data_IF_620534122107
#
_entry.id   IF_620534122107
#
_cell.length_a   1.000
_cell.length_b   1.000
_cell.length_c   1.000
_cell.angle_alpha   90.00
_cell.angle_beta   90.00
_cell.angle_gamma   90.00
#
_symmetry.space_group_name_H-M   'P 1'
#
loop_
_entity.id
_entity.type
_entity.pdbx_description
1 polymer ?
#
# COMPACT_ATOMS: atom_id res chain seq x y z
N UNK A 1 -47.02 -7.67 -7.19
CA UNK A 1 -47.14 -9.06 -6.54
C UNK A 1 -46.17 -9.67 -7.20
N UNK A 2 -44.74 -9.88 -6.86
CA UNK A 2 -44.09 -10.43 -7.78
C UNK A 2 -43.32 -11.82 -6.79
N UNK A 3 -43.45 -12.87 -8.10
CA UNK A 3 -43.39 -13.75 -7.71
C UNK A 3 -42.50 -14.15 -6.68
N UNK A 4 -42.37 -14.81 -5.56
CA UNK A 4 -41.35 -15.32 -4.20
C UNK A 4 -40.82 -16.71 -4.96
N UNK A 5 -39.55 -16.51 -5.75
CA UNK A 5 -38.42 -17.18 -6.33
C UNK A 5 -38.75 -18.09 -5.15
N UNK A 6 -38.99 -18.94 -4.96
CA UNK A 6 -39.20 -20.51 -3.64
C UNK A 6 -37.83 -21.45 -3.61
N UNK A 7 -36.97 -21.13 -4.36
CA UNK A 7 -35.89 -22.41 -5.11
C UNK A 7 -35.42 -22.30 -3.63
N UNK A 8 -35.01 -23.81 -2.99
CA UNK A 8 -33.89 -24.01 -1.69
C UNK A 8 -32.48 -24.07 -2.34
N UNK A 9 -31.84 -23.16 -1.51
CA UNK A 9 -30.85 -23.13 -1.87
C UNK A 9 -29.91 -23.54 -0.84
N UNK A 10 -29.35 -24.68 -0.77
CA UNK A 10 -28.05 -25.15 0.15
C UNK A 10 -26.97 -24.33 0.25
N UNK A 11 -25.76 -23.99 0.85
CA UNK A 11 -25.03 -23.75 0.81
C UNK A 11 -24.48 -23.85 1.77
N UNK A 12 -22.95 -23.76 1.36
CA UNK A 12 -22.13 -24.57 2.38
C UNK A 12 -21.57 -23.69 3.06
N UNK A 13 -22.23 -23.22 4.39
CA UNK A 13 -21.85 -22.43 5.31
C UNK A 13 -20.85 -23.11 6.27
N UNK A 14 -19.97 -22.21 7.03
CA UNK A 14 -19.05 -23.13 8.26
C UNK A 14 -19.89 -23.54 9.25
N UNK A 15 -19.32 -24.85 10.11
CA UNK A 15 -19.74 -25.14 10.94
C UNK A 15 -19.91 -24.53 12.33
N UNK A 16 -18.91 -23.46 12.23
CA UNK A 16 -19.18 -22.69 13.40
C UNK A 16 -20.01 -21.73 13.44
N UNK A 17 -20.28 -21.16 12.21
CA UNK A 17 -21.49 -20.10 11.48
C UNK A 17 -22.66 -20.49 11.74
N UNK A 18 -22.75 -22.27 11.38
CA UNK A 18 -23.93 -22.87 12.30
C UNK A 18 -24.10 -22.83 13.15
N UNK A 19 -23.28 -23.64 14.22
CA UNK A 19 -23.39 -23.12 15.20
C UNK A 19 -24.09 -22.08 16.14
N UNK A 20 -22.85 -20.78 15.41
CA UNK A 20 -23.79 -19.71 16.52
C UNK A 20 -25.39 -18.96 15.73
N UNK A 21 -25.75 -19.15 14.48
CA UNK A 21 -26.92 -19.09 14.04
C UNK A 21 -28.04 -20.05 14.92
N UNK A 22 -27.15 -21.42 15.18
CA UNK A 22 -28.50 -22.56 15.95
C UNK A 22 -28.34 -21.81 17.34
N UNK A 23 -27.39 -21.65 18.05
CA UNK A 23 -27.75 -20.91 19.34
C UNK A 23 -28.66 -19.50 19.70
N UNK A 24 -28.23 -18.49 18.67
CA UNK A 24 -28.82 -17.72 18.62
C UNK A 24 -30.45 -18.30 19.21
N UNK A 25 -31.01 -18.98 17.15
CA UNK A 25 -32.02 -19.28 17.94
C UNK A 25 -32.36 -20.12 18.84
N UNK A 26 -31.59 -20.89 19.87
CA UNK A 26 -31.99 -21.69 20.50
C UNK A 26 -32.48 -20.62 21.82
N UNK A 27 -32.00 -19.24 21.77
CA UNK A 27 -32.39 -18.55 22.78
C UNK A 27 -33.37 -17.33 22.51
N UNK A 28 -33.95 -17.85 21.38
CA UNK A 28 -35.19 -16.96 20.70
C UNK A 28 -34.95 -15.87 19.89
N UNK A 29 -33.33 -15.90 19.32
CA UNK A 29 -33.32 -14.66 18.94
C UNK A 29 -33.58 -15.07 17.20
N UNK A 30 -33.84 -14.07 17.00
CA UNK A 30 -33.36 -14.29 15.29
C UNK A 30 -32.04 -13.55 14.68
N UNK A 31 -31.32 -14.80 13.59
CA UNK A 31 -30.28 -14.55 13.25
C UNK A 31 -29.83 -15.06 11.87
N UNK A 32 -28.82 -14.42 10.68
CA UNK A 32 -29.21 -14.73 9.54
C UNK A 32 -27.74 -14.29 8.99
N UNK A 33 -27.53 -14.68 8.45
CA UNK A 33 -25.71 -14.81 7.37
C UNK A 33 -26.23 -13.42 6.47
N UNK A 34 -25.57 -12.70 6.36
CA UNK A 34 -25.41 -11.06 5.72
C UNK A 34 -24.02 -10.68 4.87
N UNK A 35 -24.64 -10.05 4.04
CA UNK A 35 -23.45 -9.02 3.75
C UNK A 35 -22.39 -9.96 2.26
N UNK A 36 -21.44 -9.70 2.64
CA UNK A 36 -20.17 -10.13 1.98
C UNK A 36 -20.39 -11.56 1.03
N UNK A 37 -20.50 -12.36 2.51
CA UNK A 37 -21.04 -13.75 2.05
C UNK A 37 -22.05 -13.82 1.19
N UNK A 38 -23.60 -13.39 1.38
CA UNK A 38 -24.67 -13.91 0.62
C UNK A 38 -24.24 -13.54 -0.48
N UNK A 39 -23.57 -11.81 -0.96
CA UNK A 39 -23.39 -11.65 -1.77
C UNK A 39 -22.61 -12.60 -3.08
N UNK A 40 -21.22 -13.06 -2.60
CA UNK A 40 -20.01 -13.63 -3.23
C UNK A 40 -20.58 -15.71 -3.39
N UNK A 41 -22.03 -15.95 -2.74
CA UNK A 41 -22.27 -17.32 -2.86
C UNK A 41 -23.12 -17.07 -3.71
N UNK A 42 -24.20 -15.69 -4.26
CA UNK A 42 -24.85 -15.61 -5.09
C UNK A 42 -24.70 -15.41 -6.32
N UNK A 43 -22.99 -15.20 -6.29
CA UNK A 43 -21.98 -15.06 -7.49
C UNK A 43 -21.24 -15.81 -8.10
N UNK A 44 -22.06 -17.20 -7.59
CA UNK A 44 -21.19 -19.09 -7.55
C UNK A 44 -19.43 -18.65 -6.83
N UNK A 45 -18.87 -17.36 -6.14
CA UNK A 45 -17.77 -17.59 -5.37
C UNK A 45 -17.68 -18.02 -4.21
N UNK A 46 -17.06 -18.55 -3.58
CA UNK A 46 -16.23 -18.81 -1.85
C UNK A 46 -16.50 -17.97 -1.65
N UNK A 47 -17.10 -17.80 -0.54
CA UNK A 47 -17.54 -16.42 0.83
C UNK A 47 -16.21 -16.91 1.84
N UNK A 48 -15.33 -15.89 1.91
CA UNK A 48 -14.18 -15.74 2.63
C UNK A 48 -15.01 -15.48 4.26
N UNK A 49 -15.51 -13.87 4.37
CA UNK A 49 -15.85 -13.50 5.33
C UNK A 49 -17.46 -13.59 6.07
N UNK A 50 -17.54 -14.39 7.10
CA UNK A 50 -19.13 -14.61 7.52
C UNK A 50 -19.13 -13.57 8.34
N UNK A 51 -20.19 -12.61 7.94
CA UNK A 51 -21.03 -11.50 8.79
C UNK A 51 -22.12 -12.60 9.24
N UNK A 52 -23.14 -12.26 10.47
CA UNK A 52 -24.49 -12.84 11.14
C UNK A 52 -24.94 -11.51 11.44
N UNK A 53 -26.34 -11.46 11.42
CA UNK A 53 -26.41 -10.54 11.67
C UNK A 53 -27.94 -11.26 12.99
N UNK A 54 -28.60 -9.61 13.89
CA UNK A 54 -29.15 -11.03 14.81
C UNK A 54 -30.16 -9.93 15.60
N UNK A 55 -30.84 -10.00 16.16
CA UNK A 55 -32.06 -9.35 16.92
C UNK A 55 -31.43 -9.18 18.53
N UNK A 56 -30.34 -9.92 19.12
CA UNK A 56 -29.85 -10.00 20.33
C UNK A 56 -29.12 -8.77 20.75
N UNK A 57 -28.93 -8.16 21.60
CA UNK A 57 -28.32 -7.36 21.90
C UNK A 57 -26.45 -7.70 22.06
N UNK A 58 -25.84 -6.79 22.49
CA UNK A 58 -24.57 -7.49 22.31
C UNK A 58 -24.01 -8.02 24.08
N UNK A 59 -25.40 -7.64 24.71
CA UNK A 59 -25.01 -8.62 26.09
C UNK A 59 -25.44 -9.67 25.70
N UNK A 60 -26.51 -10.19 25.60
CA UNK A 60 -27.17 -11.12 25.20
C UNK A 60 -26.47 -11.84 24.05
N UNK A 61 -25.72 -11.04 23.14
CA UNK A 61 -24.81 -12.04 22.38
C UNK A 61 -23.61 -12.59 23.38
N UNK A 62 -23.08 -11.89 24.27
CA UNK A 62 -21.64 -12.54 25.02
C UNK A 62 -22.83 -13.69 25.96
N UNK A 63 -23.62 -13.25 26.45
CA UNK A 63 -23.98 -14.03 27.34
C UNK A 63 -24.49 -15.46 26.52
N UNK A 64 -24.86 -15.51 25.31
CA UNK A 64 -25.28 -16.72 24.62
C UNK A 64 -23.73 -17.77 24.25
N UNK A 65 -22.74 -16.76 24.00
CA UNK A 65 -21.39 -17.00 23.72
C UNK A 65 -20.40 -16.87 25.14
N UNK A 66 -21.13 -17.08 26.22
CA UNK A 66 -19.75 -17.38 27.53
C UNK A 66 -19.12 -18.13 27.06
N UNK A 67 -17.58 -17.94 27.66
CA UNK A 67 -16.59 -19.13 26.95
C UNK A 67 -15.89 -19.09 26.20
N UNK A 68 -16.21 -18.63 25.03
CA UNK A 68 -15.67 -18.09 24.01
C UNK A 68 -14.77 -16.80 24.10
N UNK A 69 -13.87 -16.68 23.50
CA UNK A 69 -13.21 -15.29 23.42
C UNK A 69 -13.66 -14.33 22.75
N UNK A 70 -14.19 -12.93 23.41
CA UNK A 70 -15.22 -12.34 22.15
C UNK A 70 -14.85 -10.54 22.76
N UNK A 71 -14.40 -9.58 21.87
CA UNK A 71 -14.11 -8.15 21.72
C UNK A 71 -15.59 -7.74 21.78
N UNK A 72 -16.56 -6.55 21.89
CA UNK A 72 -16.91 -5.52 21.23
C UNK A 72 -16.22 -4.71 20.35
N UNK A 73 -16.86 -4.49 19.56
CA UNK A 73 -16.55 -3.30 18.35
C UNK A 73 -17.26 -2.33 18.62
N UNK A 74 -17.32 -1.48 17.49
CA UNK A 74 -18.29 0.20 17.24
C UNK A 74 -20.05 -0.37 16.48
N UNK A 75 -20.59 -0.11 16.91
CA UNK A 75 -21.52 -0.30 16.17
C UNK A 75 -22.74 -1.47 16.18
N UNK A 76 -22.49 -1.73 17.59
CA UNK A 76 -23.53 -2.87 18.14
C UNK A 76 -22.47 -3.96 17.78
N UNK A 77 -20.95 -4.38 17.07
CA UNK A 77 -20.82 -5.72 16.55
C UNK A 77 -20.16 -6.55 17.73
N UNK A 78 -19.86 -7.54 17.98
CA UNK A 78 -19.35 -8.40 18.93
C UNK A 78 -18.76 -9.58 17.96
N UNK A 79 -17.39 -9.41 17.88
CA UNK A 79 -16.54 -10.63 17.01
C UNK A 79 -15.63 -11.61 18.49
N UNK A 80 -16.54 -13.04 17.81
CA UNK A 80 -16.18 -14.19 18.36
C UNK A 80 -14.93 -14.62 17.39
N UNK A 81 -14.20 -15.12 18.18
CA UNK A 81 -12.74 -15.65 17.78
C UNK A 81 -13.00 -17.41 17.82
N UNK A 82 -12.70 -18.25 16.38
CA UNK A 82 -12.70 -19.68 16.87
C UNK A 82 -11.59 -19.63 15.84
N UNK A 83 -10.50 -20.66 16.85
CA UNK A 83 -9.72 -21.49 16.06
C UNK A 83 -8.83 -19.97 15.62
N UNK A 84 -8.44 -19.09 15.68
CA UNK A 84 -7.91 -17.92 15.11
C UNK A 84 -8.76 -17.45 14.17
N UNK A 85 -9.80 -17.43 13.58
CA UNK A 85 -10.05 -16.84 12.81
C UNK A 85 -11.36 -16.00 13.73
N UNK A 86 -12.02 -14.88 13.09
CA UNK A 86 -12.71 -13.77 13.58
C UNK A 86 -14.25 -13.88 12.75
N UNK A 87 -15.20 -13.91 13.50
CA UNK A 87 -16.67 -13.88 13.08
C UNK A 87 -17.29 -12.43 13.77
N UNK A 88 -17.83 -12.02 12.86
CA UNK A 88 -19.18 -10.71 13.86
C UNK A 88 -20.27 -11.20 13.10
N UNK A 89 -20.76 -10.78 15.09
CA UNK A 89 -22.09 -10.51 15.02
C UNK A 89 -22.65 -9.81 15.51
N UNK A 90 -23.60 -8.71 14.26
CA UNK A 90 -24.20 -7.54 14.83
C UNK A 90 -25.42 -7.69 15.19
N UNK A 91 -25.96 -6.73 16.05
CA UNK A 91 -27.37 -6.62 16.47
C UNK A 91 -28.06 -5.92 15.28
N UNK A 92 -29.33 -6.31 14.64
CA UNK A 92 -29.66 -5.41 13.87
C UNK A 92 -29.62 -3.87 13.79
N UNK A 93 -29.45 -3.11 12.87
CA UNK A 93 -29.30 -1.45 12.71
C UNK A 93 -31.29 -1.45 12.65
N UNK A 94 -30.97 0.16 13.04
CA UNK A 94 -32.28 0.79 12.64
C UNK A 94 -33.11 0.59 13.73
N UNK A 95 -33.94 2.18 13.99
CA UNK A 95 -34.81 2.34 15.02
C UNK A 95 -36.00 0.82 15.29
N UNK A 96 -36.43 0.01 14.09
CA UNK A 96 -37.08 -1.04 14.63
C UNK A 96 -36.29 -2.14 14.87
N UNK A 97 -35.48 -2.07 14.91
CA UNK A 97 -34.31 -3.45 14.74
C UNK A 97 -35.02 -4.80 14.50
N UNK A 98 -35.72 -4.61 13.16
CA UNK A 98 -35.63 -5.32 11.86
C UNK A 98 -34.60 -6.19 11.31
N UNK A 99 -34.95 -7.23 10.69
CA UNK A 99 -34.25 -7.55 9.65
C UNK A 99 -34.26 -6.89 8.64
N UNK A 100 -35.15 -6.39 8.28
CA UNK A 100 -35.16 -5.49 6.94
C UNK A 100 -34.58 -4.26 7.23
N UNK A 101 -34.62 -3.51 8.76
CA UNK A 101 -34.24 -2.43 8.62
C UNK A 101 -33.04 -2.39 8.96
N UNK A 102 -32.32 -3.91 9.36
CA UNK A 102 -30.91 -3.47 9.44
C UNK A 102 -30.05 -3.84 8.02
N UNK A 103 -31.29 -4.58 7.10
CA UNK A 103 -30.65 -4.55 5.34
C UNK A 103 -30.34 -3.02 5.08
N UNK A 104 -31.77 -2.17 5.23
CA UNK A 104 -31.97 -0.72 4.71
C UNK A 104 -30.93 0.07 4.98
N UNK A 105 -30.25 -0.29 6.14
CA UNK A 105 -29.18 0.46 6.61
C UNK A 105 -27.70 -0.24 5.96
N UNK A 106 -27.54 -1.36 5.02
CA UNK A 106 -26.17 -1.47 4.80
C UNK A 106 -26.16 -0.34 3.83
N UNK A 107 -24.98 -0.27 2.62
CA UNK A 107 -24.12 0.36 2.12
C UNK A 107 -24.79 0.37 0.91
N UNK A 108 -24.81 -0.99 -0.10
CA UNK A 108 -25.48 -1.13 -1.46
C UNK A 108 -26.45 -2.30 -1.16
N UNK A 109 -27.23 -2.67 -2.72
CA UNK A 109 -28.23 -3.94 -2.42
C UNK A 109 -27.74 -5.23 -2.56
N UNK A 110 -26.37 -5.04 -3.11
CA UNK A 110 -25.34 -6.17 -3.52
C UNK A 110 -24.85 -6.85 -2.03
N UNK A 111 -25.00 -5.84 -0.95
CA UNK A 111 -24.69 -6.34 0.40
C UNK A 111 -25.88 -6.27 1.57
N UNK A 112 -26.80 -6.21 0.52
CA UNK A 112 -28.19 -5.99 1.93
C UNK A 112 -29.06 -7.11 1.26
N UNK A 113 -28.66 -8.33 1.64
CA UNK A 113 -29.27 -9.46 1.34
C UNK A 113 -28.91 -9.92 2.12
N UNK A 114 -29.62 -11.46 3.18
CA UNK A 114 -29.72 -11.94 4.28
C UNK A 114 -29.88 -13.72 3.95
N UNK A 115 -29.30 -14.40 4.27
CA UNK A 115 -29.65 -15.87 4.16
C UNK A 115 -30.30 -16.36 5.41
N UNK A 116 -31.60 -17.08 5.29
CA UNK A 116 -32.36 -17.34 6.57
C UNK A 116 -32.23 -19.35 6.07
N UNK A 117 -30.78 -19.89 7.13
CA UNK A 117 -30.75 -21.36 7.03
C UNK A 117 -31.91 -22.23 7.42
N UNK A 118 -32.96 -21.71 7.76
CA UNK A 118 -34.12 -22.47 8.67
C UNK A 118 -35.34 -22.74 7.20
N UNK A 119 -34.84 -21.85 5.94
CA UNK A 119 -35.74 -21.78 5.06
C UNK A 119 -34.61 -21.83 3.83
N UNK A 120 -33.51 -22.24 3.99
CA UNK A 120 -32.56 -22.10 2.84
C UNK A 120 -33.12 -21.60 1.66
N UNK A 121 -33.02 -20.05 1.93
CA UNK A 121 -33.87 -18.95 1.01
C UNK A 121 -32.85 -17.95 1.80
N UNK A 122 -32.65 -16.67 0.55
CA UNK A 122 -32.19 -15.80 0.35
C UNK A 122 -33.40 -14.73 0.61
N UNK A 123 -33.03 -13.82 1.38
CA UNK A 123 -34.16 -12.43 2.08
C UNK A 123 -33.39 -11.39 1.48
N UNK A 124 -33.90 -10.75 0.23
CA UNK A 124 -33.40 -9.53 -0.88
C UNK A 124 -34.67 -8.37 -0.87
N UNK A 125 -35.01 -7.96 0.05
CA UNK A 125 -35.91 -6.87 -0.20
C UNK A 125 -35.75 -5.39 -0.84
N UNK A 126 -33.99 -5.48 -1.58
CA UNK A 126 -33.70 -4.58 -2.14
C UNK A 126 -33.12 -4.90 -3.36
N UNK A 127 -33.12 -6.00 -4.31
CA UNK A 127 -33.13 -6.32 -5.19
C UNK A 127 -31.80 -6.55 -5.04
N UNK A 128 -31.17 -7.17 -4.29
CA UNK A 128 -29.66 -7.05 -4.64
C UNK A 128 -29.22 -8.47 -5.19
N UNK A 129 -30.20 -9.24 -5.53
CA UNK A 129 -29.94 -10.39 -6.71
C UNK A 129 -29.96 -9.84 -8.15
N UNK A 130 -30.94 -9.73 -8.39
CA UNK A 130 -30.92 -8.36 -9.80
C UNK A 130 -29.83 -7.64 -9.94
N UNK A 131 -29.50 -6.70 -8.76
CA UNK A 131 -28.01 -5.87 -8.92
C UNK A 131 -27.17 -7.07 -9.58
N UNK A 132 -26.57 -7.83 -8.79
CA UNK A 132 -25.66 -8.66 -9.40
C UNK A 132 -25.84 -9.28 -10.68
N UNK A 133 -26.78 -9.68 -11.35
CA UNK A 133 -27.09 -10.17 -12.75
C UNK A 133 -26.95 -9.08 -13.52
N UNK A 134 -27.16 -7.50 -13.14
CA UNK A 134 -26.99 -6.38 -14.21
C UNK A 134 -25.56 -6.10 -13.75
N UNK A 135 -24.72 -6.77 -12.83
CA UNK A 135 -23.54 -5.81 -12.45
C UNK A 135 -23.28 -4.82 -12.30
N UNK A 136 -24.05 -4.53 -11.32
CA UNK A 136 -24.17 -2.93 -10.76
C UNK A 136 -23.95 -2.45 -9.36
N UNK A 137 -23.66 -1.75 -8.65
CA UNK A 137 -23.63 -1.41 -7.92
C UNK A 137 -24.56 -0.08 -7.19
N UNK A 138 -25.46 -0.57 -6.26
CA UNK A 138 -26.33 0.11 -5.80
C UNK A 138 -26.69 0.69 -4.80
N UNK A 139 -26.85 1.88 -4.17
CA UNK A 139 -27.25 2.56 -2.88
C UNK A 139 -28.12 1.93 -2.75
N UNK A 140 -28.08 1.46 -1.46
CA UNK A 140 -29.89 0.83 -0.77
C UNK A 140 -30.87 2.15 -0.27
N UNK A 141 -32.18 1.90 -0.97
CA UNK A 141 -32.81 2.80 -1.05
C UNK A 141 -32.52 4.19 -1.93
N UNK A 142 -31.97 5.27 -1.03
CA UNK A 142 -31.38 6.81 -1.04
C UNK A 142 -30.01 6.47 -0.83
N UNK A 143 -29.40 6.77 -2.21
CA UNK A 143 -27.40 6.63 -1.48
C UNK A 143 -27.18 7.69 -1.05
N UNK A 144 -27.90 8.99 -0.88
CA UNK A 144 -27.59 10.43 0.01
C UNK A 144 -27.43 9.68 1.26
N UNK A 145 -28.62 9.35 2.48
CA UNK A 145 -29.10 9.43 3.34
C UNK A 145 -27.64 8.04 3.83
N UNK A 146 -27.16 6.66 2.76
CA UNK A 146 -26.38 5.54 3.12
C UNK A 146 -25.01 7.21 3.10
N UNK A 147 -24.96 8.03 2.28
CA UNK A 147 -23.19 8.21 2.54
C UNK A 147 -23.90 9.64 3.11
N UNK A 148 -24.41 9.96 4.29
CA UNK A 148 -24.52 11.05 5.27
C UNK A 148 -24.39 10.15 6.51
N UNK A 149 -24.68 8.37 6.77
CA UNK A 149 -24.33 7.73 7.40
C UNK A 149 -23.37 7.64 7.74
N UNK A 150 -22.33 7.61 6.54
CA UNK A 150 -21.03 7.10 7.04
C UNK A 150 -20.23 7.31 5.18
N UNK A 151 -20.05 8.25 4.81
CA UNK A 151 -19.11 8.59 4.06
C UNK A 151 -17.80 7.88 3.45
N UNK A 152 -17.42 7.03 4.38
CA UNK A 152 -16.58 6.46 3.68
C UNK A 152 -16.92 5.41 2.15
N UNK A 153 -18.85 4.78 2.43
CA UNK A 153 -19.13 4.37 1.68
C UNK A 153 -19.26 5.13 0.15
N UNK A 154 -18.60 6.06 0.01
CA UNK A 154 -18.34 7.06 -1.12
C UNK A 154 -16.62 6.37 -1.89
N UNK A 155 -15.75 6.09 -1.28
CA UNK A 155 -14.84 4.87 -2.16
C UNK A 155 -15.29 3.27 -1.81
N UNK A 156 -16.12 2.87 -1.17
CA UNK A 156 -16.73 1.43 -1.14
C UNK A 156 -17.45 1.08 -2.82
N UNK A 157 -17.86 2.49 -2.55
CA UNK A 157 -18.63 2.18 -4.06
C UNK A 157 -17.59 2.04 -5.47
N UNK A 158 -16.49 2.63 -5.15
CA UNK A 158 -15.74 2.50 -6.30
C UNK A 158 -14.66 1.61 -6.05
N UNK A 159 -14.72 0.86 -4.61
CA UNK A 159 -14.07 -0.25 -4.37
C UNK A 159 -15.08 -1.59 -5.17
N UNK A 160 -16.24 -1.56 -4.90
CA UNK A 160 -17.00 -2.78 -5.07
C UNK A 160 -17.39 -2.78 -6.76
N UNK A 161 -16.88 -1.71 -7.55
CA UNK A 161 -17.43 -1.82 -9.05
C UNK A 161 -16.02 -2.31 -9.62
N UNK A 162 -14.66 -1.89 -8.77
CA UNK A 162 -13.58 -2.37 -9.41
C UNK A 162 -13.11 -4.07 -9.05
N UNK A 163 -13.56 -4.04 -8.27
CA UNK A 163 -13.17 -5.66 -7.19
C UNK A 163 -13.99 -6.51 -7.93
N UNK A 164 -15.61 -5.93 -8.06
CA UNK A 164 -16.32 -7.18 -8.70
C UNK A 164 -16.51 -6.97 -10.06
N UNK A 165 -15.90 -5.98 -10.84
CA UNK A 165 -16.07 -5.49 -12.43
C UNK A 165 -17.42 -5.33 -12.81
N UNK A 166 -18.04 -4.36 -11.86
CA UNK A 166 -19.65 -3.80 -12.13
C UNK A 166 -19.59 -2.61 -12.17
N UNK A 167 -20.53 -1.90 -12.87
CA UNK A 167 -20.47 -0.42 -13.20
C UNK A 167 -21.61 0.44 -11.83
N UNK A 168 -21.27 1.33 -11.72
CA UNK A 168 -21.49 1.71 -10.24
C UNK A 168 -23.13 2.68 -11.16
N UNK A 169 -24.41 2.75 -10.42
CA UNK A 169 -25.63 3.06 -11.25
C UNK A 169 -25.76 4.19 -10.84
N UNK A 170 -26.48 5.15 -12.36
CA UNK A 170 -26.13 6.68 -12.46
C UNK A 170 -26.73 7.14 -11.43
N UNK A 171 -27.80 6.96 -10.52
CA UNK A 171 -28.15 7.68 -9.31
C UNK A 171 -27.21 7.69 -8.16
N UNK A 172 -27.09 6.58 -7.98
CA UNK A 172 -25.44 6.49 -6.91
C UNK A 172 -24.44 7.05 -7.53
N UNK A 173 -23.89 7.24 -8.53
CA UNK A 173 -22.76 7.90 -8.96
C UNK A 173 -23.02 9.52 -8.71
N UNK A 174 -24.09 10.12 -9.10
CA UNK A 174 -24.67 11.29 -8.98
C UNK A 174 -24.16 11.77 -7.37
N UNK A 175 -24.87 11.37 -6.68
CA UNK A 175 -24.66 10.66 -4.95
C UNK A 175 -23.39 11.17 -4.68
N UNK A 176 -22.43 10.02 -5.75
CA UNK A 176 -20.90 9.91 -5.26
C UNK A 176 -20.68 11.34 -4.84
N UNK A 177 -20.67 12.11 -6.28
CA UNK A 177 -20.63 13.17 -7.10
C UNK A 177 -20.82 14.53 -6.43
N UNK A 178 -22.03 14.74 -5.68
CA UNK A 178 -22.77 15.57 -5.29
C UNK A 178 -21.90 15.74 -3.67
N UNK A 179 -21.58 14.40 -3.00
CA UNK A 179 -21.00 14.83 -2.10
C UNK A 179 -19.50 13.91 -1.49
N UNK A 180 -18.74 14.49 -2.56
CA UNK A 180 -16.89 14.05 -2.09
C UNK A 180 -16.53 14.89 -1.25
N UNK A 181 -16.67 16.08 -0.87
CA UNK A 181 -16.36 16.75 0.38
C UNK A 181 -16.35 15.58 1.26
N UNK A 182 -17.32 15.30 1.62
CA UNK A 182 -18.00 14.87 2.99
C UNK A 182 -17.13 13.86 3.14
N UNK A 183 -15.52 13.14 2.37
CA UNK A 183 -14.91 12.01 2.89
C UNK A 183 -13.77 12.83 3.28
N UNK A 184 -13.73 14.03 3.88
CA UNK A 184 -12.44 14.41 4.84
C UNK A 184 -13.34 13.64 6.25
N UNK A 185 -14.66 14.17 6.58
CA UNK A 185 -14.47 13.35 7.65
C UNK A 185 -14.30 11.95 8.18
N UNK A 186 -13.52 11.48 7.03
CA UNK A 186 -13.67 10.13 7.53
C UNK A 186 -12.30 10.03 8.08
N UNK A 187 -11.86 8.73 8.88
CA UNK A 187 -10.62 9.10 9.62
C UNK A 187 -9.25 8.49 8.45
N UNK A 188 -8.10 8.61 8.42
CA UNK A 188 -7.42 8.46 7.15
C UNK A 188 -6.72 6.81 6.76
N UNK A 189 -6.80 6.29 8.12
CA UNK A 189 -6.72 5.16 7.87
C UNK A 189 -7.61 4.28 7.42
N UNK A 190 -9.01 4.31 7.42
CA UNK A 190 -10.24 3.80 6.70
C UNK A 190 -10.15 3.96 5.45
N UNK A 191 -9.52 5.37 5.18
CA UNK A 191 -9.92 5.85 3.44
C UNK A 191 -8.53 4.85 2.73
N UNK A 192 -7.55 4.65 3.94
CA UNK A 192 -6.19 4.00 3.48
C UNK A 192 -6.50 2.44 2.87
N UNK A 193 -7.17 1.90 3.83
CA UNK A 193 -8.08 0.54 3.51
C UNK A 193 -8.48 0.62 2.23
N UNK A 194 -9.41 1.11 2.13
CA UNK A 194 -10.18 0.98 0.89
C UNK A 194 -9.43 1.52 -0.46
N UNK A 195 -8.53 2.19 -0.36
CA UNK A 195 -7.63 2.32 -1.78
C UNK A 195 -6.44 1.74 -2.56
N UNK A 196 -6.12 0.90 -0.59
CA UNK A 196 -5.36 -0.05 -1.06
C UNK A 196 -6.08 -0.68 -2.06
N UNK A 197 -6.96 -1.68 -0.80
CA UNK A 197 -7.97 -2.58 -2.13
C UNK A 197 -8.14 -1.96 -3.35
N UNK A 198 -8.26 -1.09 -3.68
CA UNK A 198 -8.93 -0.60 -5.14
C UNK A 198 -7.36 -0.65 -5.99
N UNK A 199 -6.43 -0.83 -4.85
CA UNK A 199 -4.81 -0.90 -5.77
C UNK A 199 -4.41 -2.19 -6.10
N UNK A 200 -5.23 -3.10 -5.02
CA UNK A 200 -4.47 -4.56 -5.69
C UNK A 200 -5.63 -4.87 -6.32
N UNK A 201 -6.74 -4.69 -6.74
CA UNK A 201 -7.40 -5.17 -7.19
C UNK A 201 -6.70 -5.57 -9.15
N UNK A 202 -7.49 -6.49 -9.78
CA UNK A 202 -7.04 -6.99 -10.79
C UNK A 202 -6.73 -5.68 -11.97
N UNK A 203 -7.86 -4.44 -11.83
CA UNK A 203 -7.73 -3.64 -12.76
C UNK A 203 -7.68 -2.27 -12.21
N UNK A 204 -6.73 -1.72 -11.32
CA UNK A 204 -6.56 -0.70 -10.38
C UNK A 204 -6.88 0.67 -11.46
N UNK A 205 -6.40 0.61 -12.63
CA UNK A 205 -6.61 1.90 -13.15
C UNK A 205 -8.37 2.25 -13.43
N UNK A 206 -9.00 1.46 -13.61
CA UNK A 206 -10.51 1.69 -13.57
C UNK A 206 -10.78 2.24 -12.41
N UNK A 207 -10.43 1.95 -11.04
CA UNK A 207 -10.56 2.63 -9.85
C UNK A 207 -10.13 3.84 -9.54
N UNK A 208 -8.80 4.36 -10.39
CA UNK A 208 -8.19 5.33 -10.15
C UNK A 208 -9.44 6.14 -11.41
N UNK A 209 -9.90 6.02 -12.55
CA UNK A 209 -10.34 6.57 -13.17
C UNK A 209 -11.53 7.32 -12.77
N UNK A 210 -12.50 5.75 -12.26
CA UNK A 210 -13.97 6.22 -11.40
C UNK A 210 -13.31 7.23 -10.33
N UNK A 211 -12.58 6.94 -9.31
CA UNK A 211 -12.25 8.23 -8.45
C UNK A 211 -11.80 9.21 -8.92
N UNK A 212 -11.42 9.39 -10.46
CA UNK A 212 -11.38 11.01 -10.78
C UNK A 212 -12.81 11.59 -11.20
N UNK A 213 -13.24 10.58 -11.84
CA UNK A 213 -14.77 11.14 -12.64
C UNK A 213 -15.76 10.90 -11.81
N UNK A 214 -15.78 10.66 -10.90
CA UNK A 214 -16.61 11.15 -9.28
C UNK A 214 -16.40 11.92 -8.79
N UNK A 215 -14.82 12.80 -9.10
CA UNK A 215 -14.32 13.72 -8.14
C UNK A 215 -13.93 13.57 -7.03
N UNK A 216 -13.19 12.51 -6.22
CA UNK A 216 -13.31 12.00 -5.54
C UNK A 216 -11.72 12.18 -5.17
N UNK A 217 -11.31 11.88 -6.07
CA UNK A 217 -9.59 12.00 -5.89
C UNK A 217 -8.67 13.20 -5.59
N UNK A 218 -9.59 14.47 -6.01
CA UNK A 218 -9.34 15.80 -5.49
C UNK A 218 -9.20 15.92 -3.90
N UNK A 219 -10.09 15.21 -3.51
CA UNK A 219 -9.90 15.16 -1.66
C UNK A 219 -9.24 14.03 -1.24
N UNK A 220 -9.12 12.97 -1.78
CA UNK A 220 -8.00 12.06 -0.90
C UNK A 220 -6.87 12.08 -1.70
N UNK A 221 -6.34 11.79 -3.32
CA UNK A 221 -4.79 12.51 -3.29
C UNK A 221 -5.09 13.44 -4.33
N UNK A 222 -4.63 14.90 -3.86
CA UNK A 222 -4.78 16.25 -4.72
C UNK A 222 -3.48 16.16 -5.55
N UNK A 223 -2.48 15.31 -5.18
CA UNK A 223 -1.04 15.17 -5.53
C UNK A 223 -0.75 14.49 -7.17
N UNK A 224 -2.11 13.81 -7.15
CA UNK A 224 -2.37 13.25 -8.31
C UNK A 224 -2.88 13.29 -9.30
N UNK A 225 -3.81 14.63 -9.03
CA UNK A 225 -4.58 15.12 -10.32
C UNK A 225 -4.01 15.46 -11.53
N UNK A 226 -2.97 16.67 -11.43
CA UNK A 226 -2.31 17.02 -12.12
C UNK A 226 -1.65 16.17 -13.32
N UNK A 227 -1.33 14.51 -13.04
CA UNK A 227 -0.46 14.07 -13.38
C UNK A 227 -1.16 12.84 -14.30
N UNK A 228 -1.01 13.16 -15.83
CA UNK A 228 -1.61 12.32 -16.96
C UNK A 228 -2.32 10.85 -16.74
N UNK A 229 -3.02 11.09 -18.20
CA UNK A 229 -3.93 9.73 -18.33
C UNK A 229 -3.32 8.70 -18.13
N UNK A 230 -1.81 8.52 -17.82
CA UNK A 230 -1.25 7.10 -17.75
C UNK A 230 -1.47 6.29 -17.05
N UNK A 231 -1.24 7.24 -15.56
CA UNK A 231 -0.91 6.68 -14.13
C UNK A 231 -1.33 4.73 -13.75
N UNK A 232 -2.76 5.35 -14.42
CA UNK A 232 -3.38 3.85 -13.92
C UNK A 232 -3.26 2.47 -14.81
N UNK A 233 -2.31 2.78 -16.23
CA UNK A 233 -1.59 1.69 -16.80
C UNK A 233 -0.42 0.85 -16.37
N UNK A 234 0.61 1.69 -15.76
CA UNK A 234 1.71 1.46 -14.97
C UNK A 234 1.00 0.91 -13.66
N UNK A 235 0.19 1.17 -12.97
CA UNK A 235 -0.39 0.34 -11.81
C UNK A 235 -0.69 -1.27 -12.68
N UNK A 236 -1.59 -1.02 -13.76
CA UNK A 236 -2.06 -2.39 -13.60
C UNK A 236 -1.32 -3.22 -13.89
N UNK A 237 0.13 -2.98 -14.60
CA UNK A 237 1.17 -3.61 -15.18
C UNK A 237 2.41 -4.33 -14.08
N UNK A 238 2.06 -3.71 -12.67
CA UNK A 238 2.67 -4.40 -11.38
C UNK A 238 2.13 -5.39 -10.33
N UNK A 239 2.45 -6.43 -10.22
CA UNK A 239 1.78 -6.94 -9.09
C UNK A 239 1.29 -6.83 -8.43
N UNK A 240 -0.07 -7.19 -7.85
CA UNK A 240 -1.16 -6.77 -6.81
C UNK A 240 -0.34 -6.57 -5.27
N UNK A 241 0.75 -6.22 -5.56
CA UNK A 241 1.26 -6.31 -4.10
C UNK A 241 1.13 -4.47 -3.64
N UNK A 242 0.60 -3.92 -2.26
CA UNK A 242 0.42 -2.88 -1.68
C UNK A 242 1.96 -1.78 -2.03
N UNK A 243 2.97 -2.49 -1.57
CA UNK A 243 4.07 -1.45 -1.98
C UNK A 243 4.42 -1.33 -3.45
N UNK A 244 4.18 -2.29 -3.99
CA UNK A 244 4.81 -2.48 -5.68
C UNK A 244 3.22 -1.03 -6.18
N UNK A 245 2.68 -1.23 -6.17
CA UNK A 245 1.02 -0.38 -6.61
C UNK A 245 1.29 0.61 -5.89
N UNK A 246 1.53 1.57 -4.97
CA UNK A 246 1.73 2.54 -4.54
C UNK A 246 2.96 3.20 -4.77
N UNK A 247 4.38 2.05 -5.31
CA UNK A 247 5.68 2.70 -6.03
C UNK A 247 4.74 3.68 -6.97
N UNK A 248 4.48 2.31 -8.10
CA UNK A 248 4.10 2.27 -9.11
C UNK A 248 2.98 3.58 -9.48
N UNK A 249 2.10 3.80 -8.88
CA UNK A 249 0.93 5.14 -8.89
C UNK A 249 2.35 6.85 -8.50
N UNK A 250 2.85 6.28 -7.58
CA UNK A 250 3.76 7.83 -7.53
C UNK A 250 4.85 7.97 -8.49
N UNK A 251 5.56 6.79 -8.99
CA UNK A 251 6.66 6.96 -9.95
C UNK A 251 6.09 7.60 -11.49
N UNK A 252 4.67 6.77 -11.75
CA UNK A 252 3.90 7.10 -12.69
C UNK A 252 3.80 9.00 -13.09
N UNK A 253 3.47 9.49 -12.10
CA UNK A 253 3.15 10.97 -11.76
C UNK A 253 4.64 11.77 -12.27
N UNK A 254 5.49 11.33 -11.86
CA UNK A 254 6.87 11.70 -12.14
C UNK A 254 7.70 12.25 -13.41
N UNK A 255 7.19 11.83 -14.75
CA UNK A 255 7.15 12.57 -15.85
C UNK A 255 6.18 13.62 -16.33
N UNK A 256 5.66 13.97 -15.81
CA UNK A 256 4.38 14.91 -16.38
C UNK A 256 4.65 16.54 -15.85
N UNK A 257 5.59 16.25 -14.24
CA UNK A 257 5.65 17.70 -14.17
C UNK A 257 7.52 18.29 -14.16
N UNK A 258 7.68 19.11 -14.54
CA UNK A 258 8.66 19.99 -14.38
C UNK A 258 9.54 20.02 -12.74
N UNK A 259 9.45 18.87 -11.74
CA UNK A 259 10.01 18.79 -10.75
C UNK A 259 11.32 18.07 -10.64
N UNK A 260 11.98 19.64 -10.03
CA UNK A 260 13.36 19.37 -9.58
C UNK A 260 13.96 18.20 -8.94
N UNK A 261 14.86 17.90 -9.42
CA UNK A 261 15.81 16.47 -9.64
C UNK A 261 15.48 16.05 -8.05
N UNK A 262 15.56 14.93 -7.27
CA UNK A 262 16.27 14.47 -6.59
C UNK A 262 15.86 14.83 -5.28
N UNK A 263 14.71 15.43 -4.76
CA UNK A 263 14.51 15.98 -3.10
C UNK A 263 12.80 15.50 -3.12
N UNK A 264 11.91 16.10 -4.12
CA UNK A 264 10.77 16.53 -4.01
C UNK A 264 9.89 15.28 -4.10
N UNK A 265 9.99 14.61 -4.46
CA UNK A 265 9.73 12.72 -4.37
C UNK A 265 9.27 11.85 -3.26
N UNK A 266 10.35 12.25 -2.50
CA UNK A 266 10.75 11.65 -1.60
C UNK A 266 9.97 11.79 -0.38
N UNK A 267 9.81 13.52 -0.45
CA UNK A 267 8.74 14.42 0.67
C UNK A 267 7.30 14.37 0.33
N UNK A 268 6.97 14.27 -1.26
CA UNK A 268 5.29 13.80 -1.56
C UNK A 268 5.11 12.59 -1.04
N UNK A 269 6.34 11.32 -0.94
CA UNK A 269 5.62 9.91 -0.77
C UNK A 269 5.80 9.99 0.73
N UNK A 270 6.57 10.88 1.30
CA UNK A 270 6.40 11.02 2.83
C UNK A 270 5.28 11.63 3.25
N UNK A 271 4.62 12.54 2.44
CA UNK A 271 3.94 13.31 3.39
C UNK A 271 2.26 12.36 2.87
N UNK A 272 2.03 12.33 1.33
CA UNK A 272 1.22 11.44 1.19
C UNK A 272 0.88 10.56 2.46
N UNK A 273 1.82 9.47 2.36
CA UNK A 273 1.47 8.01 3.40
C UNK A 273 1.83 8.18 4.70
N UNK A 274 2.28 9.11 5.08
CA UNK A 274 2.53 9.89 6.48
C UNK A 274 1.00 10.22 6.86
N UNK A 275 0.43 10.97 5.80
CA UNK A 275 -1.14 11.69 5.99
C UNK A 275 -2.41 10.24 6.21
N UNK A 276 -1.72 9.20 5.56
CA UNK A 276 -2.70 7.63 5.97
C UNK A 276 -2.25 7.09 6.22
N UNK A 277 -1.13 7.81 7.62
CA UNK A 277 -0.96 6.65 8.76
C UNK A 277 -0.59 5.40 7.96
N UNK A 278 -0.06 5.21 7.20
CA UNK A 278 0.55 4.45 6.81
C UNK A 278 2.32 3.61 7.90
N UNK A 279 2.58 2.63 7.94
CA UNK A 279 3.56 2.25 8.70
C UNK A 279 5.29 3.07 8.57
N UNK A 280 6.06 3.19 9.26
CA UNK A 280 7.24 3.61 8.64
C UNK A 280 8.22 2.78 7.95
N UNK A 281 7.77 1.33 7.86
CA UNK A 281 8.07 0.52 6.89
C UNK A 281 8.19 0.53 5.80
N UNK A 282 6.64 0.82 5.49
CA UNK A 282 5.78 1.23 4.30
C UNK A 282 6.80 1.78 3.41
N UNK A 283 6.66 3.36 4.59
CA UNK A 283 6.49 4.55 3.57
C UNK A 283 8.28 4.25 3.23
N UNK A 284 9.26 3.93 4.09
CA UNK A 284 10.60 3.66 3.54
C UNK A 284 10.82 2.55 2.61
N UNK A 285 10.21 1.96 2.21
CA UNK A 285 10.15 0.91 1.21
C UNK A 285 9.91 1.41 -0.28
N UNK A 286 8.56 1.81 -0.09
CA UNK A 286 7.87 2.83 -1.61
C UNK A 286 9.04 4.31 -1.56
N UNK A 287 9.50 4.98 -0.59
CA UNK A 287 10.21 5.75 -0.74
C UNK A 287 11.44 4.95 -1.66
N UNK A 288 11.93 4.35 -0.85
CA UNK A 288 13.29 3.65 -1.55
C UNK A 288 13.26 3.18 -2.96
N UNK A 289 11.92 2.91 -3.56
CA UNK A 289 11.32 1.95 -4.76
C UNK A 289 11.48 3.52 -5.88
N UNK A 290 10.85 4.26 -5.40
CA UNK A 290 10.37 5.52 -5.95
C UNK A 290 11.56 6.34 -6.40
N UNK A 291 12.92 6.16 -5.45
CA UNK A 291 14.05 7.23 -5.38
C UNK A 291 15.12 6.63 -6.41
N UNK A 292 15.01 4.82 -5.96
CA UNK A 292 15.63 3.93 -6.90
C UNK A 292 14.87 4.11 -8.67
N UNK A 293 13.69 4.25 -8.86
CA UNK A 293 13.12 4.18 -10.19
C UNK A 293 13.57 5.28 -10.77
N UNK A 294 13.50 6.47 -10.32
CA UNK A 294 14.29 7.62 -10.93
C UNK A 294 15.72 7.57 -10.82
N UNK A 295 16.49 6.96 -10.01
CA UNK A 295 17.99 7.08 -10.42
C UNK A 295 18.64 6.32 -11.72
N UNK A 296 17.30 5.27 -11.74
CA UNK A 296 17.61 3.99 -13.03
C UNK A 296 17.45 4.91 -14.37
N UNK A 297 16.29 6.06 -14.56
CA UNK A 297 16.18 7.11 -15.59
C UNK A 297 17.76 7.55 -16.12
N UNK A 298 18.32 7.67 -15.12
CA UNK A 298 19.82 8.52 -15.72
C UNK A 298 20.70 7.23 -15.97
N UNK A 299 20.38 5.71 -16.04
CA UNK A 299 21.02 4.59 -16.29
C UNK A 299 21.28 5.21 -18.07
N UNK A 300 22.88 4.48 -18.54
CA UNK A 300 23.25 4.80 -19.69
C UNK A 300 24.18 3.73 -19.92
N UNK A 301 24.83 3.15 -20.92
CA UNK A 301 25.76 2.42 -21.33
C UNK A 301 26.97 2.32 -20.78
N UNK A 302 27.44 4.12 -20.87
CA UNK A 302 28.90 4.16 -19.56
C UNK A 302 28.73 4.39 -18.52
N UNK A 303 27.47 3.85 -18.01
CA UNK A 303 28.09 3.47 -16.63
C UNK A 303 29.14 2.20 -16.38
N UNK A 304 30.37 2.57 -15.32
CA UNK A 304 30.91 1.45 -14.77
C UNK A 304 30.70 0.24 -14.34
N UNK A 305 31.31 -0.43 -14.09
CA UNK A 305 30.72 -1.88 -12.84
C UNK A 305 30.89 -1.37 -11.36
N UNK A 306 31.39 -0.22 -10.92
CA UNK A 306 31.71 0.35 -9.76
C UNK A 306 30.14 0.85 -9.67
N UNK A 307 30.00 1.97 -10.47
CA UNK A 307 28.45 2.48 -10.75
C UNK A 307 27.62 1.53 -10.19
N UNK A 308 27.19 0.46 -10.83
CA UNK A 308 26.35 0.07 -11.07
C UNK A 308 26.38 -1.18 -9.84
N UNK A 309 27.72 -1.38 -9.23
CA UNK A 309 27.50 -1.97 -7.98
C UNK A 309 27.05 -0.61 -6.34
N UNK A 310 27.64 0.61 -6.94
CA UNK A 310 26.78 1.54 -5.68
C UNK A 310 25.43 1.46 -6.28
N UNK A 311 24.80 1.59 -7.55
CA UNK A 311 23.57 1.48 -7.51
C UNK A 311 22.75 0.47 -6.34
N UNK A 312 23.53 -0.95 -6.91
CA UNK A 312 23.04 -2.17 -6.53
C UNK A 312 22.75 -2.00 -5.21
N UNK A 313 23.94 -1.32 -4.27
CA UNK A 313 24.06 -1.13 -2.70
C UNK A 313 23.21 -0.76 -2.15
N UNK A 314 23.10 0.64 -2.52
CA UNK A 314 22.10 1.87 -2.48
C UNK A 314 20.23 1.11 -2.86
N UNK A 315 20.26 0.48 -3.62
CA UNK A 315 18.85 0.10 -3.94
C UNK A 315 19.03 -0.98 -2.98
N UNK A 316 19.65 -2.15 -2.68
CA UNK A 316 19.62 -3.05 -2.07
C UNK A 316 19.10 -4.13 -2.96
N UNK A 317 20.16 -5.63 -2.63
CA UNK A 317 19.84 -6.74 -3.31
C UNK A 317 18.38 -7.43 -3.81
N UNK A 318 17.70 -7.32 -2.54
CA UNK A 318 16.80 -7.94 -2.56
C UNK A 318 15.28 -6.88 -2.87
N UNK A 319 15.66 -6.00 -3.57
CA UNK A 319 14.66 -5.20 -4.25
C UNK A 319 15.02 -5.04 -5.63
N UNK A 320 16.13 -5.46 -6.05
CA UNK A 320 16.20 -5.62 -7.40
C UNK A 320 15.36 -6.17 -8.54
N UNK A 321 14.93 -7.05 -8.15
CA UNK A 321 13.82 -7.36 -9.37
C UNK A 321 12.22 -6.78 -9.06
N UNK A 322 12.12 -6.50 -7.89
CA UNK A 322 10.96 -5.27 -8.10
C UNK A 322 11.05 -4.15 -8.62
N UNK A 323 12.35 -3.46 -8.71
CA UNK A 323 12.44 -2.20 -9.24
C UNK A 323 12.79 -2.35 -10.65
N UNK A 324 12.82 -4.03 -11.32
CA UNK A 324 12.91 -4.06 -12.23
C UNK A 324 11.85 -4.08 -13.19
N UNK A 325 10.88 -4.66 -12.31
CA UNK A 325 9.22 -4.77 -12.50
C UNK A 325 8.63 -3.62 -12.73
N UNK A 326 8.71 -2.49 -11.74
CA UNK A 326 8.19 -1.14 -11.46
C UNK A 326 8.97 -0.40 -13.11
N UNK A 327 10.35 -0.72 -13.06
CA UNK A 327 10.94 0.06 -14.57
C UNK A 327 9.82 -0.49 -15.39
N UNK A 328 9.99 -1.59 -15.63
CA UNK A 328 9.32 -2.59 -17.22
C UNK A 328 8.01 -1.88 -17.39
N UNK A 329 7.23 -1.89 -16.46
CA UNK A 329 5.90 -0.95 -15.88
C UNK A 329 5.71 0.01 -16.77
N UNK A 330 7.17 1.13 -16.13
CA UNK A 330 6.43 2.63 -16.49
C UNK A 330 6.69 3.09 -18.16
N UNK A 331 7.97 2.21 -18.18
CA UNK A 331 8.67 1.67 -20.17
C UNK A 331 7.34 1.57 -20.79
N UNK A 332 6.90 0.58 -20.19
CA UNK A 332 5.82 -0.21 -21.17
C UNK A 332 4.46 0.83 -21.53
N UNK A 333 3.84 1.46 -20.29
CA UNK A 333 3.48 2.69 -20.46
C UNK A 333 3.72 3.74 -21.13
N UNK A 334 4.75 3.90 -21.84
CA UNK A 334 5.17 4.85 -22.84
C UNK A 334 4.64 4.33 -24.10
N UNK A 335 4.03 3.41 -24.57
CA UNK A 335 3.43 2.85 -25.73
C UNK A 335 4.34 2.72 -27.09
N UNK A 336 4.35 3.53 -27.97
CA UNK A 336 5.46 3.25 -29.16
C UNK A 336 6.54 3.42 -28.61
N UNK A 337 7.20 4.44 -27.86
CA UNK A 337 8.05 4.87 -27.29
C UNK A 337 8.87 4.27 -26.40
N UNK A 338 8.56 2.87 -25.92
CA UNK A 338 9.23 1.97 -25.08
C UNK A 338 10.30 1.70 -25.84
N UNK A 339 10.44 1.38 -26.76
CA UNK A 339 11.84 0.27 -27.21
C UNK A 339 13.01 0.66 -26.86
N UNK A 340 13.48 1.59 -26.92
CA UNK A 340 14.85 2.07 -26.72
C UNK A 340 15.45 1.77 -24.91
N UNK A 341 14.16 2.42 -24.21
CA UNK A 341 14.22 1.83 -23.28
C UNK A 341 14.41 0.74 -22.14
N UNK A 342 13.47 0.03 -22.99
CA UNK A 342 13.50 -1.88 -22.74
C UNK A 342 14.38 -2.34 -23.40
N UNK A 343 15.04 -1.84 -24.25
CA UNK A 343 16.62 -2.52 -24.88
C UNK A 343 17.81 -1.96 -23.94
N UNK A 344 17.61 -1.01 -23.22
CA UNK A 344 18.44 -0.42 -21.90
C UNK A 344 18.32 -0.97 -20.86
N UNK A 345 16.96 -1.19 -20.31
CA UNK A 345 16.96 -2.47 -18.96
C UNK A 345 16.84 -3.99 -19.53
N UNK A 346 16.91 -4.36 -20.97
CA UNK A 346 17.67 -5.63 -20.99
C UNK A 346 19.35 -5.87 -20.56
N UNK A 347 19.94 -4.49 -21.16
CA UNK A 347 21.27 -4.73 -20.85
C UNK A 347 21.58 -4.38 -19.25
N UNK A 348 21.03 -3.60 -19.08
CA UNK A 348 21.17 -3.45 -16.96
C UNK A 348 21.04 -4.83 -16.27
N UNK A 349 19.80 -5.57 -17.29
CA UNK A 349 19.58 -7.15 -16.05
C UNK A 349 20.60 -7.74 -16.92
N UNK A 350 20.96 -7.79 -17.51
CA UNK A 350 22.29 -8.61 -18.18
C UNK A 350 23.72 -8.19 -17.46
N UNK A 351 23.69 -6.91 -17.29
CA UNK A 351 24.91 -6.37 -16.59
C UNK A 351 25.21 -6.96 -15.41
N UNK A 352 23.63 -6.62 -14.32
CA UNK A 352 23.70 -6.49 -13.06
C UNK A 352 23.54 -8.05 -12.59
N UNK A 353 23.40 -9.46 -13.73
CA UNK A 353 22.94 -10.71 -13.20
C UNK A 353 24.91 -11.37 -13.04
N UNK A 354 25.79 -10.69 -14.06
CA UNK A 354 26.90 -10.70 -14.68
C UNK A 354 28.09 -10.56 -12.70
N UNK A 355 27.53 -9.06 -12.33
CA UNK A 355 27.86 -8.68 -11.40
C UNK A 355 27.86 -9.46 -9.75
N UNK A 356 26.28 -10.06 -10.21
CA UNK A 356 26.15 -10.62 -8.81
C UNK A 356 27.04 -11.79 -8.38
N UNK A 357 27.24 -12.32 -9.72
CA UNK A 357 28.44 -13.78 -9.25
C UNK A 357 29.46 -13.62 -8.58
N UNK A 358 29.92 -11.90 -7.98
CA UNK A 358 30.67 -11.64 -7.05
C UNK A 358 30.08 -11.20 -6.14
N UNK A 359 30.10 -11.14 -4.94
CA UNK A 359 29.45 -10.77 -3.65
C UNK A 359 29.75 -9.49 -3.45
N UNK A 360 28.69 -8.58 -3.61
CA UNK A 360 28.68 -7.29 -3.38
C UNK A 360 29.10 -6.73 -2.10
N UNK A 361 30.23 -5.84 -1.99
CA UNK A 361 30.62 -5.37 -0.61
C UNK A 361 29.54 -4.09 -0.12
N UNK A 362 29.00 -4.55 0.54
CA UNK A 362 27.55 -3.64 1.48
C UNK A 362 28.33 -2.16 2.22
N UNK A 363 28.74 -3.23 2.99
CA UNK A 363 29.63 -1.99 3.73
C UNK A 363 31.03 -2.84 4.43
N UNK A 364 31.04 -1.90 6.22
CA UNK A 364 32.38 -2.64 6.58
C UNK A 364 32.13 -3.88 7.36
N UNK A 365 30.79 -4.43 7.02
CA UNK A 365 30.54 -5.57 8.15
C UNK A 365 30.98 -6.91 7.19
N UNK A 366 31.29 -6.45 5.05
CA UNK A 366 31.81 -7.58 4.77
C UNK A 366 32.85 -7.32 4.65
N UNK A 367 33.59 -6.74 4.82
CA UNK A 367 34.95 -6.85 4.65
C UNK A 367 35.92 -8.07 5.45
N UNK A 368 36.89 -8.60 4.59
CA UNK A 368 37.81 -9.88 4.96
C UNK A 368 38.55 -9.35 6.50
N UNK A 369 38.36 -8.30 6.77
CA UNK A 369 39.13 -7.95 8.13
C UNK A 369 38.02 -6.81 9.01
N UNK A 370 38.18 -7.21 10.57
CA UNK A 370 37.63 -6.19 11.22
C UNK A 370 37.85 -4.79 11.98
N UNK A 371 37.23 -4.44 12.50
CA UNK A 371 38.08 -2.47 13.15
C UNK A 371 39.22 -3.50 14.16
N UNK A 372 39.20 -4.18 14.64
CA UNK A 372 40.22 -4.91 15.42
C UNK A 372 41.48 -5.04 15.07
N UNK A 373 41.94 -5.42 13.47
CA UNK A 373 42.63 -5.48 12.93
C UNK A 373 43.28 -4.40 12.01
N UNK A 374 42.19 -3.34 11.87
CA UNK A 374 42.40 -1.79 11.28
C UNK A 374 43.39 -1.15 12.68
N UNK A 375 43.12 -1.33 13.87
CA UNK A 375 43.23 -0.57 15.22
C UNK A 375 44.81 -1.15 15.31
N UNK A 376 45.27 -2.64 14.80
CA UNK A 376 46.31 -3.07 15.51
C UNK A 376 47.45 -2.35 14.16
N UNK A 377 47.15 -2.21 12.86
CA UNK A 377 48.19 -2.11 12.12
C UNK A 377 48.00 -0.64 11.94
N UNK A 378 46.67 -0.01 11.83
CA UNK A 378 47.21 1.22 11.92
C UNK A 378 47.79 2.38 13.36
N UNK A 379 47.76 1.26 14.64
CA UNK A 379 47.78 2.19 15.64
C UNK A 379 46.95 2.70 16.34
N UNK A 380 45.80 2.98 16.16
CA UNK A 380 44.71 3.65 16.43
C UNK A 380 43.86 2.95 17.75
N UNK A 381 43.55 3.38 18.76
CA UNK A 381 42.39 3.59 19.93
C UNK A 381 41.06 3.39 18.76
N UNK A 382 40.47 2.48 19.62
CA UNK A 382 38.62 2.17 19.45
C UNK A 382 38.00 3.49 19.47
N UNK A 383 37.47 3.88 17.90
CA UNK A 383 37.07 5.30 17.98
C UNK A 383 36.00 5.55 16.67
N UNK A 384 35.70 6.76 16.26
CA UNK A 384 35.55 7.17 14.92
C UNK A 384 36.10 6.76 13.44
N UNK A 385 37.34 6.93 14.03
CA UNK A 385 38.55 6.59 12.90
C UNK A 385 38.83 5.27 12.27
N UNK A 386 38.22 4.81 13.13
CA UNK A 386 38.65 2.85 12.57
C UNK A 386 37.37 2.85 11.63
N UNK A 387 36.23 3.80 12.15
CA UNK A 387 35.08 3.65 11.27
C UNK A 387 34.74 4.43 9.94
N UNK A 388 36.08 4.95 9.78
CA UNK A 388 36.39 6.18 8.56
C UNK A 388 37.18 5.32 7.83
N UNK A 389 38.14 4.59 8.45
CA UNK A 389 39.39 3.91 7.30
C UNK A 389 38.21 2.73 6.67
N UNK A 390 37.20 1.93 8.04
CA UNK A 390 36.22 0.75 7.39
C UNK A 390 36.22 1.00 6.45
N UNK A 391 35.00 2.36 6.08
CA UNK A 391 33.98 2.53 5.55
C UNK A 391 35.16 3.39 3.97
N UNK A 392 36.27 3.86 4.32
CA UNK A 392 36.94 3.86 2.68
C UNK A 392 37.57 3.11 2.31
N UNK A 393 37.94 1.70 2.91
CA UNK A 393 38.20 0.67 2.32
C UNK A 393 36.91 -0.26 1.90
N UNK A 394 35.54 0.00 2.39
CA UNK A 394 34.43 -0.56 1.75
C UNK A 394 33.91 0.05 0.62
N UNK A 395 34.68 1.58 -0.08
CA UNK A 395 33.93 2.34 -1.03
C UNK A 395 35.20 2.07 -2.32
N UNK A 396 36.23 1.63 -1.88
CA UNK A 396 38.00 1.17 -2.63
C UNK A 396 37.15 -0.42 -3.24
N UNK A 397 36.57 -1.31 -2.46
CA UNK A 397 36.05 -2.35 -3.15
C UNK A 397 34.98 -2.89 -3.70
N UNK A 398 34.01 -1.26 -3.80
CA UNK A 398 32.84 -1.24 -4.59
C UNK A 398 33.65 -1.28 -6.49
N UNK A 399 34.74 -0.82 -6.57
CA UNK A 399 35.14 -0.74 -7.76
C UNK A 399 35.95 -2.18 -7.96
N UNK A 400 36.65 -2.84 -7.32
CA UNK A 400 37.50 -3.86 -7.07
C UNK A 400 37.36 -4.83 -5.95
N UNK A 401 36.11 -5.24 -6.30
CA UNK A 401 35.64 -6.54 -5.17
C UNK A 401 36.38 -7.59 -5.00
N UNK A 402 37.51 -7.98 -5.87
CA UNK A 402 38.57 -8.75 -5.60
C UNK A 402 39.36 -8.89 -4.73
N UNK A 403 40.02 -7.65 -4.90
CA UNK A 403 40.40 -7.30 -3.31
C UNK A 403 39.81 -7.51 -1.74
N UNK A 404 38.80 -8.03 -1.69
CA UNK A 404 38.20 -8.14 -0.37
C UNK A 404 38.92 -9.64 0.00
N UNK A 405 40.23 -9.87 0.23
CA UNK A 405 40.89 -10.54 0.89
C UNK A 405 42.03 -10.13 2.10
N UNK A 406 42.52 -10.87 3.14
CA UNK A 406 42.87 -10.22 4.47
C UNK A 406 44.18 -9.87 3.86
N UNK A 407 44.73 -10.86 3.22
CA UNK A 407 45.90 -10.17 2.54
C UNK A 407 46.40 -8.66 1.72
N UNK A 408 45.55 -8.44 0.65
CA UNK A 408 45.37 -7.15 0.55
C UNK A 408 44.91 -5.95 1.16
N UNK A 409 44.10 -6.33 1.58
CA UNK A 409 43.03 -4.80 2.87
C UNK A 409 44.49 -4.48 3.68
N UNK A 410 45.13 -5.55 4.29
CA UNK A 410 46.36 -5.45 4.98
C UNK A 410 47.23 -4.58 4.48
N UNK A 411 47.68 -4.73 3.04
CA UNK A 411 48.84 -4.13 2.52
C UNK A 411 48.06 -2.75 2.39
N UNK A 412 46.48 -2.43 1.95
CA UNK A 412 46.55 -1.24 1.58
C UNK A 412 46.25 -0.17 2.98
N UNK A 413 45.94 -0.84 4.08
CA UNK A 413 46.36 -0.61 5.47
C UNK A 413 47.47 0.35 5.84
N UNK A 414 48.63 -0.64 5.34
CA UNK A 414 50.15 -0.05 5.38
C UNK A 414 50.16 1.08 4.16
N UNK A 415 49.88 1.07 3.65
CA UNK A 415 50.14 2.09 2.56
C UNK A 415 49.74 3.23 2.83
N UNK A 416 48.81 3.31 3.66
CA UNK A 416 47.54 4.42 3.87
C UNK A 416 48.27 4.98 5.47
N UNK A 417 49.28 4.16 6.04
CA UNK A 417 49.79 4.18 6.98
C UNK A 417 51.33 5.01 6.66
N UNK A 418 51.40 4.81 5.15
CA UNK A 418 52.99 5.45 4.79
C UNK A 418 53.22 7.16 4.44
N UNK A 419 54.00 7.88 4.85
CA UNK A 419 53.58 9.48 5.40
C UNK A 419 53.53 10.55 4.04
N UNK A 420 53.46 9.68 2.76
CA UNK A 420 53.50 10.48 1.83
C UNK A 420 52.19 11.04 1.34
N UNK A 421 51.34 10.63 2.07
CA UNK A 421 49.32 10.99 2.05
C UNK A 421 48.85 12.09 3.26
N UNK A 422 49.72 12.38 4.14
CA UNK A 422 49.33 13.59 4.89
C UNK A 422 49.47 14.98 4.94
N UNK A 423 50.19 14.85 4.11
CA UNK A 423 50.12 16.69 3.17
C UNK A 423 49.30 17.44 2.36
N UNK A 424 48.03 16.28 2.15
CA UNK A 424 46.42 16.80 0.99
C UNK A 424 45.50 17.14 1.88
N UNK A 425 45.68 16.48 3.33
CA UNK A 425 44.55 17.01 3.93
C UNK A 425 44.52 18.43 4.76
N UNK A 426 45.93 19.32 5.09
CA UNK A 426 46.21 20.20 5.82
C UNK A 426 45.27 21.35 4.87
N UNK A 427 45.53 21.53 3.65
CA UNK A 427 45.38 22.38 2.85
C UNK A 427 43.63 22.40 2.50
N UNK A 428 42.61 22.00 2.76
CA UNK A 428 41.42 22.03 2.90
C UNK A 428 40.62 22.92 4.07
N UNK A 429 40.97 22.75 5.27
CA UNK A 429 40.82 23.33 6.25
C UNK A 429 41.31 24.83 6.58
N UNK A 430 42.33 25.35 5.83
CA UNK A 430 42.80 26.46 6.10
C UNK A 430 41.64 27.52 5.10
N UNK A 431 40.67 27.16 3.71
CA UNK A 431 40.29 28.25 2.68
C UNK A 431 38.66 28.46 3.54
N UNK A 432 38.26 28.16 4.73
CA UNK A 432 37.03 28.20 5.22
C UNK A 432 36.78 29.54 6.76
N UNK A 433 38.53 29.75 6.85
CA UNK A 433 38.67 30.36 7.95
C UNK A 433 38.90 31.93 7.72
N UNK A 434 38.46 32.99 6.94
CA UNK A 434 38.34 34.25 6.58
C UNK A 434 37.40 35.16 5.65
N UNK A 435 36.38 35.38 6.48
CA UNK A 435 34.93 36.00 6.25
C UNK A 435 34.27 37.11 7.48
N UNK A 436 35.64 38.29 7.29
CA UNK A 436 35.23 39.16 7.59
C UNK A 436 34.35 39.44 8.76
N UNK A 437 34.68 40.09 9.95
CA UNK A 437 34.16 41.41 10.46
C UNK A 437 33.56 42.48 10.01
N UNK A 438 32.50 43.09 9.12
CA UNK A 438 32.07 43.58 8.88
C UNK A 438 31.16 45.07 10.09
N UNK A 439 31.68 45.49 10.24
CA UNK A 439 31.39 46.51 11.54
C UNK A 439 29.84 47.19 11.36
N UNK A 440 29.20 47.43 12.22
CA UNK A 440 27.33 47.87 11.82
C UNK A 440 27.87 49.08 12.04
N UNK A 441 27.46 50.01 10.84
CA UNK A 441 27.23 51.70 10.83
C UNK A 441 25.56 51.71 11.20
N UNK A 442 25.42 52.57 12.05
CA UNK A 442 24.12 53.59 12.62
C UNK A 442 22.96 53.63 11.49
N UNK A 443 21.76 53.75 12.26
CA UNK A 443 20.64 53.99 11.35
C UNK A 443 20.47 55.66 11.34
N UNK A 444 19.80 56.71 10.98
CA UNK A 444 19.43 57.96 11.19
C UNK A 444 17.95 57.75 10.85
N UNK A 445 17.60 58.37 12.44
CA UNK A 445 16.48 59.01 12.38
C UNK A 445 15.51 60.16 11.40
N UNK A 446 14.34 59.29 11.42
CA UNK A 446 13.13 60.30 10.80
C UNK A 446 11.98 59.46 10.44
#
# INVERSE_FOLDING_TARGET
MGARDTTRIEWDIPAFVRSVIKRLHGEGHQAYVVGGAVRDLCMGRPATDWDVTTSASPEEIRAVFEGLRSFSLKHETVTLVHKGRHYEVTTFRGPKRTLEDDLQHRDFTINAMAYDMRKSAVIDPWGGRRDIEKRVVRGVVSPEDRFREDPLRLIRAVRFAVELGFRIEEKTSRAISSMTETITTVSPERIRDEMIRVLVCENPSQGLHLLRETGLLVWILPELVEGGKGRGKVVDRVAPDPVLRLSALFCAGAQSASLDHGTKSDKTVNAVMGRFFFSKRMIRQVAKLVGAERAFADYHSSWSDGDLRRFIRKVGEENLETLISLRKANVTGLGKGAQGPLRRLKAFQARVRGLMRTPVVRGPQDLAIDGSKVMEIMRLSPGPEVGRILKHLSEELVEHPEWNTRTKLVAMLKKMKSPALTEHSESVDEIHGTAGRLKTRPQPKS
#
